data_IF_682291289564
#
_entry.id   IF_682291289564
#
_cell.length_a   1.000
_cell.length_b   1.000
_cell.length_c   1.000
_cell.angle_alpha   90.00
_cell.angle_beta   90.00
_cell.angle_gamma   90.00
#
_symmetry.space_group_name_H-M   'P 1'
#
loop_
_entity.id
_entity.type
_entity.pdbx_description
1 polymer ?
#
# COMPACT_ATOMS: atom_id res chain seq x y z
N UNK A 1 -6.86 -13.82 10.99
CA UNK A 1 -6.28 -14.41 12.31
C UNK A 1 -5.53 -13.14 12.54
N UNK A 2 -5.00 -12.49 13.54
CA UNK A 2 -4.13 -11.66 14.10
C UNK A 2 -2.74 -12.34 13.84
N UNK A 3 -1.77 -11.74 14.28
CA UNK A 3 -0.10 -11.99 14.13
C UNK A 3 0.13 -12.13 15.29
N UNK A 4 -0.15 -11.88 16.33
CA UNK A 4 0.04 -12.35 17.87
C UNK A 4 -0.81 -14.09 17.83
N UNK A 5 -1.96 -14.24 17.47
CA UNK A 5 -2.29 -15.68 17.02
C UNK A 5 -1.76 -16.60 16.09
N UNK A 6 -1.24 -16.05 15.11
CA UNK A 6 -0.07 -16.67 14.10
C UNK A 6 1.35 -17.04 14.91
N UNK A 7 1.74 -15.85 15.56
CA UNK A 7 3.31 -16.46 16.46
C UNK A 7 3.18 -16.93 17.27
N UNK A 8 2.61 -17.08 17.99
CA UNK A 8 1.54 -17.72 19.49
C UNK A 8 1.36 -19.53 18.50
N UNK A 9 0.57 -19.84 17.76
CA UNK A 9 0.62 -21.02 17.24
C UNK A 9 1.86 -21.58 16.56
N UNK A 10 2.50 -20.96 15.79
CA UNK A 10 3.63 -21.47 15.41
C UNK A 10 4.49 -21.13 16.62
N UNK A 11 4.97 -21.23 17.59
CA UNK A 11 5.81 -21.20 18.90
C UNK A 11 4.91 -22.27 19.16
N UNK A 12 4.17 -22.47 19.95
CA UNK A 12 3.30 -23.62 20.11
C UNK A 12 3.84 -25.54 19.22
N UNK A 13 3.55 -24.70 18.02
CA UNK A 13 4.03 -25.81 16.73
C UNK A 13 5.34 -26.02 16.78
N UNK A 14 6.63 -25.49 17.21
CA UNK A 14 8.00 -25.16 17.01
C UNK A 14 8.28 -26.40 18.32
N UNK A 15 7.51 -25.77 19.54
CA UNK A 15 7.62 -26.76 20.58
C UNK A 15 6.91 -27.86 20.70
N UNK A 16 6.03 -28.55 20.03
CA UNK A 16 5.82 -29.31 19.94
C UNK A 16 6.49 -30.70 18.43
N UNK A 17 6.89 -29.98 17.89
CA UNK A 17 8.17 -30.73 16.94
C UNK A 17 9.39 -30.72 17.88
N UNK A 18 9.56 -30.16 18.64
CA UNK A 18 10.78 -31.01 20.06
C UNK A 18 9.57 -31.62 20.66
N UNK A 19 10.27 -32.59 21.74
CA UNK A 19 9.92 -33.56 22.16
C UNK A 19 9.86 -35.11 21.27
N UNK A 20 9.50 -34.55 19.91
CA UNK A 20 9.44 -35.80 18.78
C UNK A 20 10.84 -36.06 18.16
N UNK A 21 10.71 -37.56 18.32
CA UNK A 21 11.76 -38.60 17.35
C UNK A 21 13.10 -37.09 16.36
N UNK A 22 14.26 -38.05 16.51
CA UNK A 22 14.99 -37.69 15.92
C UNK A 22 14.61 -37.41 14.39
N UNK A 23 14.39 -38.59 13.71
CA UNK A 23 14.16 -38.97 12.70
C UNK A 23 13.48 -37.98 12.04
N UNK A 24 12.29 -37.02 12.16
CA UNK A 24 11.08 -36.50 11.90
C UNK A 24 11.69 -34.92 12.46
N UNK A 25 11.96 -34.61 13.26
CA UNK A 25 12.49 -33.35 13.62
C UNK A 25 12.90 -32.45 12.57
N UNK A 26 13.88 -33.04 12.11
CA UNK A 26 14.85 -31.59 11.04
C UNK A 26 13.58 -31.33 9.76
N UNK A 27 12.66 -31.98 9.61
CA UNK A 27 11.88 -31.75 8.18
C UNK A 27 10.53 -30.95 8.74
N UNK A 28 10.17 -31.04 9.84
CA UNK A 28 9.24 -30.30 10.49
C UNK A 28 9.93 -28.82 10.52
N UNK A 29 11.15 -28.79 11.27
CA UNK A 29 11.75 -27.79 11.62
C UNK A 29 12.17 -26.90 10.33
N UNK A 30 12.49 -27.13 9.34
CA UNK A 30 12.48 -26.74 8.03
C UNK A 30 11.43 -26.47 7.53
N UNK A 31 9.87 -27.05 7.56
CA UNK A 31 8.79 -26.39 6.94
C UNK A 31 8.19 -25.27 8.12
N UNK A 32 8.56 -25.29 9.35
CA UNK A 32 8.30 -24.03 9.85
C UNK A 32 8.70 -23.21 10.06
N UNK A 33 10.47 -23.12 9.91
CA UNK A 33 10.79 -21.88 9.08
C UNK A 33 10.82 -20.94 7.82
N UNK A 34 10.39 -22.14 6.86
CA UNK A 34 9.88 -22.02 5.42
C UNK A 34 8.59 -20.93 5.53
N UNK A 35 7.65 -21.60 6.06
CA UNK A 35 6.34 -20.99 6.77
C UNK A 35 6.32 -19.80 7.09
N UNK A 36 7.20 -19.95 8.37
CA UNK A 36 7.72 -18.46 9.23
C UNK A 36 7.63 -17.25 8.00
N UNK A 37 9.23 -17.85 7.42
CA UNK A 37 9.87 -17.13 6.47
C UNK A 37 8.59 -16.81 5.61
N UNK A 38 7.90 -17.31 4.06
CA UNK A 38 6.91 -16.87 3.85
C UNK A 38 5.96 -15.65 4.33
N UNK A 39 5.37 -15.87 5.37
CA UNK A 39 3.98 -15.21 5.88
C UNK A 39 5.23 -14.00 6.12
N UNK A 40 6.59 -13.78 6.76
CA UNK A 40 6.82 -12.40 6.91
C UNK A 40 7.54 -11.53 5.71
N UNK A 41 7.54 -12.56 4.49
CA UNK A 41 7.40 -12.13 2.82
C UNK A 41 6.46 -11.45 2.38
N UNK A 42 4.98 -12.34 2.92
CA UNK A 42 3.40 -11.58 2.26
C UNK A 42 3.54 -10.14 3.11
N UNK A 43 3.71 -10.54 4.36
CA UNK A 43 3.70 -9.23 5.33
C UNK A 43 4.31 -7.47 5.03
N UNK A 44 5.86 -8.04 4.60
CA UNK A 44 6.31 -7.14 4.19
C UNK A 44 6.03 -6.75 2.14
N UNK A 45 5.22 -7.49 1.68
CA UNK A 45 4.65 -7.26 0.19
C UNK A 45 3.62 -6.46 0.04
N UNK A 46 2.68 -7.06 1.47
CA UNK A 46 1.49 -5.85 1.56
C UNK A 46 1.42 -4.81 2.19
N UNK A 47 2.60 -4.29 2.98
CA UNK A 47 2.63 -3.25 3.62
C UNK A 47 3.53 -2.53 2.41
N UNK A 48 4.16 -2.89 1.71
CA UNK A 48 4.53 -1.85 0.57
C UNK A 48 3.71 -1.57 -0.47
N UNK A 49 2.74 -2.79 -0.56
CA UNK A 49 1.15 -2.24 -1.40
C UNK A 49 0.58 -1.31 -0.59
N UNK A 50 0.49 -0.80 0.71
CA UNK A 50 -0.45 0.05 1.48
C UNK A 50 0.21 1.32 0.84
N UNK A 51 1.77 1.46 1.44
CA UNK A 51 2.40 2.53 1.08
C UNK A 51 2.48 3.19 -0.14
N UNK A 52 1.82 2.19 -1.12
CA UNK A 52 1.84 2.67 -2.47
C UNK A 52 0.68 2.85 -2.78
N UNK A 53 -0.41 2.76 -2.60
CA UNK A 53 -1.97 3.15 -2.35
C UNK A 53 -1.67 4.26 -1.69
N UNK A 54 -1.39 4.87 -0.57
CA UNK A 54 -1.41 5.69 0.71
C UNK A 54 -0.57 6.94 -0.64
N UNK A 55 0.21 6.66 -1.16
CA UNK A 55 1.36 7.62 -2.00
C UNK A 55 0.44 7.75 -3.25
N UNK A 56 -0.09 7.03 -4.33
CA UNK A 56 -1.00 6.79 -5.06
C UNK A 56 -2.22 7.95 -5.05
N UNK A 57 -2.75 7.86 -3.61
CA UNK A 57 -4.27 8.47 -2.87
C UNK A 57 -3.76 9.33 -2.72
N UNK A 58 -2.59 10.38 -2.07
CA UNK A 58 -2.14 11.81 -2.24
C UNK A 58 -1.77 11.92 -3.13
N UNK A 59 -1.35 11.54 -4.46
CA UNK A 59 -0.94 11.78 -5.78
C UNK A 59 -2.20 12.26 -6.56
N UNK A 60 -3.48 11.64 -6.46
CA UNK A 60 -4.51 12.09 -7.40
C UNK A 60 -5.51 13.46 -6.50
N UNK A 61 -4.80 13.55 -5.04
CA UNK A 61 -5.65 14.13 -4.23
C UNK A 61 -4.76 16.27 -4.94
N UNK A 62 -3.59 15.96 -5.40
CA UNK A 62 -2.50 16.88 -5.96
C UNK A 62 -3.02 17.45 -7.15
N UNK A 63 -3.18 15.88 -7.77
CA UNK A 63 -3.90 16.38 -9.43
C UNK A 63 -4.98 16.57 -9.82
N UNK A 64 -6.12 16.20 -8.91
CA UNK A 64 -7.96 16.90 -9.00
C UNK A 64 -7.92 18.78 -8.12
N UNK A 65 -6.18 18.67 -7.53
CA UNK A 65 -6.27 20.56 -7.03
C UNK A 65 -5.83 21.17 -8.42
N UNK A 66 -4.94 20.63 -8.68
CA UNK A 66 -4.20 21.64 -9.92
C UNK A 66 -4.99 21.78 -11.02
N UNK A 67 -6.14 20.47 -11.44
CA UNK A 67 -6.96 20.24 -12.29
C UNK A 67 -8.20 21.67 -11.97
N UNK A 68 -8.41 21.59 -10.56
CA UNK A 68 -9.60 22.88 -10.30
C UNK A 68 -9.06 23.73 -10.09
N UNK A 69 -7.33 24.24 -9.73
CA UNK A 69 -7.20 25.57 -10.35
C UNK A 69 -6.99 25.99 -11.41
N UNK A 70 -6.46 25.06 -12.54
CA UNK A 70 -6.88 25.29 -13.57
C UNK A 70 -7.54 25.85 -14.55
N UNK A 71 -9.31 25.35 -14.08
CA UNK A 71 -10.49 24.81 -14.19
C UNK A 71 -10.99 26.45 -14.21
N UNK A 72 -10.19 26.44 -12.56
CA UNK A 72 -11.11 28.16 -12.23
C UNK A 72 -10.32 29.14 -12.86
N UNK A 73 -8.68 29.22 -13.09
CA UNK A 73 -8.01 30.18 -14.35
C UNK A 73 -8.92 30.50 -15.66
N UNK A 74 -8.79 29.06 -16.35
CA UNK A 74 -9.47 29.35 -17.60
C UNK A 74 -11.02 29.89 -17.73
N UNK A 75 -11.42 29.59 -16.54
CA UNK A 75 -12.61 30.27 -16.18
C UNK A 75 -12.78 31.86 -16.16
N UNK A 76 -12.07 32.55 -15.94
CA UNK A 76 -11.38 33.95 -15.18
C UNK A 76 -10.80 34.27 -16.54
N UNK A 77 -9.94 33.82 -17.24
CA UNK A 77 -9.25 34.40 -18.25
C UNK A 77 -10.81 34.50 -19.71
N UNK A 78 -11.31 33.10 -19.71
CA UNK A 78 -12.58 33.57 -20.60
C UNK A 78 -13.65 34.79 -20.44
N UNK A 79 -13.82 35.11 -18.97
CA UNK A 79 -14.59 36.46 -19.04
C UNK A 79 -14.26 37.52 -19.00
N UNK A 80 -12.82 37.76 -18.54
CA UNK A 80 -12.13 38.65 -18.79
C UNK A 80 -12.17 38.95 -20.32
N UNK A 81 -12.13 37.77 -21.28
CA UNK A 81 -12.26 38.01 -22.68
C UNK A 81 -13.45 38.13 -23.27
N UNK A 82 -14.47 38.00 -22.70
CA UNK A 82 -15.77 38.49 -23.14
C UNK A 82 -16.28 39.39 -22.43
N UNK A 83 -15.48 40.53 -21.68
CA UNK A 83 -15.64 41.26 -21.06
C UNK A 83 -14.88 42.27 -21.62
N UNK A 84 -13.93 42.25 -22.38
CA UNK A 84 -13.02 42.89 -23.62
C UNK A 84 -13.21 42.79 -25.08
N UNK A 85 -14.47 43.67 -25.05
CA UNK A 85 -15.18 43.57 -26.59
C UNK A 85 -14.47 45.15 -27.30
N UNK A 86 -12.95 45.48 -27.06
CA UNK A 86 -12.61 47.17 -26.87
C UNK A 86 -11.17 47.05 -27.93
N UNK A 87 -11.09 45.72 -28.13
CA UNK A 87 -9.82 45.89 -29.20
C UNK A 87 -9.88 45.19 -30.66
N UNK A 88 -10.83 44.87 -31.14
CA UNK A 88 -11.24 44.61 -32.30
C UNK A 88 -11.95 45.60 -33.51
N UNK A 89 -11.61 47.01 -33.06
CA UNK A 89 -12.21 48.14 -33.61
C UNK A 89 -11.47 49.29 -33.78
N UNK A 90 -9.34 48.52 -33.84
CA UNK A 90 -8.90 49.83 -34.65
C UNK A 90 -8.37 48.98 -35.99
#
# INVERSE_FOLDING_TARGET
MDEATFQKKLSELVAEIDTLPEAERSRLRELAAETQQRHEDIKKSVRGLQESLDFLRLSIKYLMFDLEATRRENAYLRKMLEQDPGKNAE
#
